data_IF_840760473593
#
_entry.id   IF_840760473593
#
_cell.length_a   1.000
_cell.length_b   1.000
_cell.length_c   1.000
_cell.angle_alpha   90.00
_cell.angle_beta   90.00
_cell.angle_gamma   90.00
#
_symmetry.space_group_name_H-M   'P 1'
#
loop_
_entity.id
_entity.type
_entity.pdbx_description
1 polymer ?
#
# COMPACT_ATOMS: atom_id res chain seq x y z
N UNK A 1 -0.89 13.75 -6.42
CA UNK A 1 -0.87 12.39 -5.67
C UNK A 1 -1.02 12.74 -4.06
N UNK A 2 -1.85 12.38 -3.73
CA UNK A 2 -2.01 12.98 -2.12
C UNK A 2 -1.99 11.56 -1.36
N UNK A 3 -0.89 11.71 -0.05
CA UNK A 3 -0.64 10.39 0.80
C UNK A 3 -1.94 10.94 2.48
N UNK A 4 -3.53 9.91 2.31
CA UNK A 4 -4.47 10.26 3.11
C UNK A 4 -3.96 9.73 4.39
N UNK A 5 -3.49 8.55 4.14
CA UNK A 5 -3.44 7.62 5.87
C UNK A 5 -1.65 7.11 5.55
N UNK A 6 -1.02 6.84 6.81
CA UNK A 6 -0.14 5.84 6.92
C UNK A 6 0.20 4.70 7.78
N UNK A 7 0.48 3.78 7.66
CA UNK A 7 0.60 2.86 8.71
C UNK A 7 2.30 2.60 8.66
N UNK A 8 2.61 2.28 9.76
CA UNK A 8 4.04 1.86 9.83
C UNK A 8 4.30 0.39 11.12
N UNK A 9 5.37 -0.15 10.71
CA UNK A 9 5.67 -1.53 11.37
C UNK A 9 7.10 -1.39 10.97
N UNK A 10 7.71 -1.92 12.44
CA UNK A 10 8.85 -2.83 12.35
C UNK A 10 9.02 -4.11 12.59
N UNK A 11 10.19 -4.70 11.97
CA UNK A 11 10.60 -6.28 12.04
C UNK A 11 11.92 -5.90 12.56
N UNK A 12 12.40 -6.46 14.05
CA UNK A 12 13.94 -6.77 13.96
C UNK A 12 14.36 -8.38 13.60
N UNK A 13 15.21 -8.46 13.26
CA UNK A 13 15.82 -10.18 13.18
C UNK A 13 17.63 -9.63 13.58
N UNK A 14 18.16 -9.94 14.77
CA UNK A 14 19.57 -9.86 15.01
C UNK A 14 19.86 -8.65 14.64
N UNK A 15 20.87 -7.58 13.82
CA UNK A 15 21.37 -6.58 13.56
C UNK A 15 20.76 -5.96 12.40
N UNK A 16 19.37 -6.70 12.15
CA UNK A 16 18.76 -6.03 11.02
C UNK A 16 17.61 -5.95 11.74
N UNK A 17 17.04 -4.40 10.87
CA UNK A 17 15.49 -4.04 11.18
C UNK A 17 15.19 -3.78 9.43
N UNK A 18 13.71 -4.18 10.04
CA UNK A 18 13.02 -3.76 8.87
C UNK A 18 11.55 -3.27 8.85
N UNK A 19 11.92 -2.19 7.93
CA UNK A 19 10.87 -0.71 8.42
C UNK A 19 9.78 -1.12 7.09
N UNK A 20 8.58 -1.13 7.39
CA UNK A 20 7.61 -0.85 6.29
C UNK A 20 6.87 0.14 6.62
N UNK A 21 6.30 0.57 5.22
CA UNK A 21 5.62 1.78 5.26
C UNK A 21 4.56 1.44 4.49
N UNK A 22 3.44 1.88 4.89
CA UNK A 22 2.03 1.53 4.12
C UNK A 22 0.79 2.57 4.02
N UNK A 23 1.14 3.39 2.62
CA UNK A 23 0.84 4.14 2.85
C UNK A 23 -1.04 4.62 1.72
N UNK A 24 -2.20 5.28 2.43
CA UNK A 24 -3.12 5.31 1.21
C UNK A 24 -2.84 6.48 0.49
N UNK A 25 -2.91 6.20 -0.83
CA UNK A 25 -2.43 7.22 -1.61
C UNK A 25 -4.25 7.76 -2.71
N UNK A 26 -3.96 9.05 -2.92
CA UNK A 26 -4.81 9.69 -3.70
C UNK A 26 -4.87 10.33 -4.43
N UNK A 27 -5.73 10.49 -5.85
CA UNK A 27 -5.39 11.08 -7.12
C UNK A 27 -6.62 11.21 -7.33
N UNK A 28 -6.63 12.58 -8.29
CA UNK A 28 -8.12 13.14 -9.46
C UNK A 28 -8.08 11.94 -10.49
N UNK A 29 -9.60 11.97 -10.09
CA UNK A 29 -9.91 10.70 -11.48
C UNK A 29 -11.34 10.99 -12.10
N UNK A 30 -11.81 11.83 -13.10
CA UNK A 30 -12.73 12.09 -13.03
C UNK A 30 -12.97 13.45 -13.04
N UNK A 31 -14.49 13.29 -12.12
CA UNK A 31 -15.40 14.42 -11.18
C UNK A 31 -14.93 14.08 -9.79
N UNK A 32 -14.05 12.54 -9.49
CA UNK A 32 -13.78 12.05 -8.23
C UNK A 32 -12.48 12.08 -7.64
N UNK A 33 -12.32 10.71 -7.27
CA UNK A 33 -10.67 10.65 -6.57
C UNK A 33 -10.84 8.84 -6.49
N UNK A 34 -9.46 8.39 -7.14
CA UNK A 34 -9.35 7.54 -7.10
C UNK A 34 -7.83 6.94 -5.71
N UNK A 35 -8.45 5.85 -5.38
CA UNK A 35 -7.78 5.45 -4.08
C UNK A 35 -6.49 4.25 -4.15
N UNK A 36 -5.34 4.11 -3.85
CA UNK A 36 -4.56 3.24 -3.94
C UNK A 36 -3.49 2.88 -3.14
N UNK A 37 -2.13 2.24 -3.01
CA UNK A 37 -1.68 1.75 -1.81
C UNK A 37 -0.29 1.79 -2.64
N UNK A 38 0.83 2.56 -1.79
CA UNK A 38 2.27 2.38 -2.27
C UNK A 38 2.61 1.67 -0.96
N UNK A 39 3.13 0.48 -0.96
CA UNK A 39 4.35 -0.20 0.31
C UNK A 39 5.42 0.21 -0.28
N UNK A 40 6.26 0.48 0.75
CA UNK A 40 7.66 0.62 1.24
C UNK A 40 8.41 0.10 2.11
N UNK A 41 9.61 -1.10 1.47
CA UNK A 41 10.17 -1.42 2.84
C UNK A 41 11.73 -1.10 2.79
N UNK A 42 12.11 -0.37 4.04
CA UNK A 42 13.31 -0.27 4.28
C UNK A 42 13.92 -1.35 5.61
N UNK A 43 15.59 -1.57 5.07
CA UNK A 43 16.45 -2.26 5.40
C UNK A 43 17.18 -1.97 5.99
N UNK A 44 17.51 -1.50 7.30
CA UNK A 44 18.56 -1.84 8.03
C UNK A 44 19.80 -2.64 8.51
N UNK A 45 21.05 -2.68 8.70
CA UNK A 45 22.00 -2.74 9.56
C UNK A 45 22.84 -2.27 9.72
N UNK A 46 22.78 -2.21 11.10
CA UNK A 46 23.60 -1.48 12.20
C UNK A 46 23.68 -0.24 12.02
N UNK A 47 22.22 0.53 11.91
CA UNK A 47 21.73 1.79 11.66
C UNK A 47 21.99 2.16 10.65
N UNK A 48 22.42 1.30 9.30
CA UNK A 48 22.51 2.11 8.18
C UNK A 48 21.78 1.48 7.07
N UNK A 49 20.93 1.64 6.10
CA UNK A 49 20.13 1.73 5.09
C UNK A 49 20.89 0.59 4.42
N UNK A 50 20.77 -0.43 3.71
CA UNK A 50 21.57 -0.98 2.87
C UNK A 50 20.58 -2.05 1.77
N UNK A 51 19.00 -1.85 1.92
CA UNK A 51 18.06 -2.19 0.96
C UNK A 51 17.16 -1.29 0.86
N UNK A 52 15.65 -0.76 -0.28
CA UNK A 52 14.71 0.05 -0.49
C UNK A 52 14.44 -1.17 -1.56
N UNK A 53 13.06 -1.75 -1.16
CA UNK A 53 11.78 -1.87 -2.28
C UNK A 53 10.58 -0.92 -1.71
N UNK A 54 9.75 -1.08 -3.13
CA UNK A 54 8.88 -0.61 -3.35
C UNK A 54 7.78 -0.34 -4.67
N UNK A 55 6.22 -0.99 -4.11
CA UNK A 55 5.73 -1.01 -4.75
C UNK A 55 4.42 -0.32 -4.95
N UNK A 56 3.46 -0.24 -5.81
CA UNK A 56 2.29 0.49 -5.22
C UNK A 56 1.06 0.24 -6.29
N UNK A 57 -0.12 0.49 -5.93
CA UNK A 57 -1.15 -0.19 -7.32
C UNK A 57 -2.21 1.60 -6.62
N UNK A 58 -2.28 2.16 -7.84
CA UNK A 58 -2.45 3.68 -7.89
C UNK A 58 -3.76 3.71 -7.97
N UNK A 59 -4.54 2.78 -8.68
CA UNK A 59 -6.49 2.82 -8.84
C UNK A 59 -6.93 1.52 -8.51
N UNK A 60 -7.33 1.33 -6.85
CA UNK A 60 -7.73 0.18 -6.58
C UNK A 60 -9.37 0.71 -6.46
N UNK A 61 -9.80 1.57 -5.56
CA UNK A 61 -11.30 1.79 -5.72
C UNK A 61 -11.37 3.45 -5.59
N UNK A 62 -12.53 3.81 -6.07
CA UNK A 62 -13.14 5.07 -6.05
C UNK A 62 -13.69 5.60 -4.64
N UNK A 63 -13.83 4.40 -3.71
CA UNK A 63 -14.31 4.19 -2.68
C UNK A 63 -12.82 4.14 -1.30
N UNK A 64 -12.90 5.50 -0.32
CA UNK A 64 -11.71 5.23 0.47
C UNK A 64 -11.89 3.96 1.55
N UNK A 65 -13.23 3.58 2.00
CA UNK A 65 -13.29 2.99 3.00
C UNK A 65 -12.12 1.28 2.87
N UNK A 66 -12.72 1.41 1.48
CA UNK A 66 -12.85 -0.02 1.15
C UNK A 66 -10.75 -0.52 1.11
N UNK A 67 -10.21 0.84 0.10
CA UNK A 67 -8.82 0.76 0.24
C UNK A 67 -7.81 0.81 1.87
N UNK A 68 -8.57 1.57 2.56
CA UNK A 68 -8.51 1.95 4.34
C UNK A 68 -8.13 -0.14 4.92
N UNK A 69 -9.48 -0.54 4.39
CA UNK A 69 -9.55 -1.56 4.57
C UNK A 69 -8.32 -2.94 4.07
N UNK A 70 -8.34 -2.61 3.04
CA UNK A 70 -6.84 -3.38 2.15
C UNK A 70 -5.30 -3.03 3.14
N UNK A 71 -5.29 -1.43 3.25
CA UNK A 71 -4.06 -0.97 3.96
C UNK A 71 -4.17 -1.62 5.43
N UNK A 72 -5.35 -1.97 6.20
CA UNK A 72 -4.90 -2.75 7.43
C UNK A 72 -4.89 -4.35 7.06
N UNK A 73 -5.34 -4.98 6.22
CA UNK A 73 -5.00 -6.15 5.90
C UNK A 73 -2.89 -6.04 5.32
N UNK A 74 -2.80 -5.16 4.77
CA UNK A 74 -1.46 -5.41 4.78
C UNK A 74 -0.30 -5.23 5.66
N UNK A 75 -0.56 -4.11 6.32
CA UNK A 75 -0.21 -3.95 7.40
C UNK A 75 0.19 -5.19 8.76
N UNK A 76 -1.46 -5.44 8.87
CA UNK A 76 -1.33 -6.67 10.07
C UNK A 76 -0.55 -7.94 9.33
N UNK A 77 -0.47 -8.13 8.10
CA UNK A 77 0.07 -9.07 7.70
C UNK A 77 2.00 -8.98 7.13
N UNK A 78 2.17 -7.96 7.72
CA UNK A 78 3.69 -7.42 7.08
C UNK A 78 4.08 -7.20 5.88
N UNK A 79 3.33 -7.47 5.02
CA UNK A 79 3.12 -7.76 3.37
C UNK A 79 4.02 -6.69 3.16
N UNK A 80 5.34 -7.40 2.39
CA UNK A 80 6.54 -7.02 1.31
C UNK A 80 5.82 -6.29 0.08
N UNK A 81 6.55 -5.03 -0.35
CA UNK A 81 5.70 -4.70 -1.85
C UNK A 81 5.55 -5.67 -2.73
N UNK A 82 6.88 -6.76 -2.66
CA UNK A 82 7.07 -7.45 -3.52
C UNK A 82 6.22 -8.78 -4.05
N UNK A 83 5.08 -8.56 -2.87
CA UNK A 83 4.15 -9.10 -2.67
C UNK A 83 2.57 -8.85 -2.79
N UNK A 84 2.62 -7.30 -2.88
CA UNK A 84 1.42 -6.76 -2.60
C UNK A 84 0.26 -6.96 -4.41
N UNK A 85 1.03 -7.42 -5.14
CA UNK A 85 0.31 -7.69 -5.85
C UNK A 85 -0.48 -8.98 -6.19
N UNK A 86 0.33 -9.97 -5.53
CA UNK A 86 -0.20 -11.58 -5.34
C UNK A 86 -1.38 -11.32 -4.13
N UNK A 87 -1.34 -10.27 -2.85
CA UNK A 87 -2.56 -10.21 -2.27
C UNK A 87 -3.54 -9.83 -2.69
N UNK A 88 -3.21 -8.30 -3.17
CA UNK A 88 -4.59 -7.39 -3.74
C UNK A 88 -5.10 -7.67 -4.67
N UNK A 89 -4.25 -8.67 -5.77
CA UNK A 89 -5.49 -9.03 -7.10
C UNK A 89 -6.24 -9.27 -7.60
N UNK A 90 -6.80 -10.25 -6.50
CA UNK A 90 -8.44 -10.52 -6.47
C UNK A 90 -9.47 -9.15 -5.83
N UNK A 91 -8.94 -8.48 -5.15
CA UNK A 91 -9.79 -7.18 -4.63
C UNK A 91 -9.65 -6.19 -5.42
N UNK A 92 -8.65 -5.62 -6.22
CA UNK A 92 -8.49 -4.92 -7.49
C UNK A 92 -9.49 -5.65 -8.57
N UNK A 93 -9.20 -6.88 -9.02
CA UNK A 93 -10.15 -6.90 -9.81
C UNK A 93 -12.01 -7.29 -9.63
N UNK A 94 -12.07 -6.92 -8.31
CA UNK A 94 -13.27 -7.23 -7.75
C UNK A 94 -13.64 -5.62 -7.66
N UNK A 95 -12.85 -4.62 -7.01
CA UNK A 95 -13.40 -3.08 -6.94
C UNK A 95 -13.29 -2.62 -8.26
N UNK A 96 -12.70 -2.73 -9.25
CA UNK A 96 -12.60 -2.59 -10.68
C UNK A 96 -14.05 -1.74 -10.78
N UNK A 97 -14.87 -2.42 -10.95
CA UNK A 97 -16.18 -1.76 -11.12
C UNK A 97 -16.59 -0.94 -10.85
N UNK A 98 -15.84 0.15 -9.50
CA UNK A 98 -16.80 1.29 -8.65
C UNK A 98 -16.28 2.39 -9.90
N UNK A 99 -15.06 1.77 -10.52
CA UNK A 99 -15.00 2.97 -11.58
C UNK A 99 -15.23 2.83 -12.75
N UNK A 100 -16.51 2.30 -13.10
CA UNK A 100 -17.26 1.72 -14.03
C UNK A 100 -18.61 2.67 -13.98
N UNK A 101 -18.84 2.99 -12.27
CA UNK A 101 -20.21 3.68 -11.92
C UNK A 101 -20.00 4.91 -12.16
N UNK A 102 -18.48 5.80 -12.29
CA UNK A 102 -18.14 6.87 -12.06
C UNK A 102 -17.92 7.34 -13.75
N UNK A 103 -18.04 6.52 -14.48
CA UNK A 103 -17.88 7.14 -15.92
C UNK A 103 -19.24 6.77 -17.00
#
# INVERSE_FOLDING_TARGET
MHIDNILNDSIFDSNKEMKYSYRLIRENFFDGQAYGIEVERQDFSNNKLIYVERNEIRKISNTKGKVEGLLNLLSDNKVSPIHLVDVLGSYVDEYVSDFKEAL
#
